data_IF_297912742345
#
_entry.id   IF_297912742345
#
_cell.length_a   1.000
_cell.length_b   1.000
_cell.length_c   1.000
_cell.angle_alpha   90.00
_cell.angle_beta   90.00
_cell.angle_gamma   90.00
#
_symmetry.space_group_name_H-M   'P 1'
#
loop_
_entity.id
_entity.type
_entity.pdbx_description
1 polymer ?
#
# COMPACT_ATOMS: atom_id res chain seq x y z
N UNK A 1 -12.96 -34.44 21.51
CA UNK A 1 -11.93 -33.15 22.17
C UNK A 1 -10.38 -34.04 21.53
N UNK A 2 -10.08 -33.51 20.06
CA UNK A 2 -8.53 -33.73 19.70
C UNK A 2 -7.34 -34.37 20.85
N UNK A 3 -7.62 -33.54 22.14
CA UNK A 3 -7.11 -33.92 22.91
C UNK A 3 -6.78 -34.73 23.92
N UNK A 4 -8.16 -35.87 23.93
CA UNK A 4 -8.33 -37.42 24.11
C UNK A 4 -7.66 -38.18 23.44
N UNK A 5 -7.82 -37.82 22.02
CA UNK A 5 -7.15 -38.34 20.85
C UNK A 5 -5.84 -38.24 21.28
N UNK A 6 -4.93 -37.04 21.46
CA UNK A 6 -3.28 -37.04 21.84
C UNK A 6 -3.10 -37.70 22.98
N UNK A 7 -4.08 -37.81 24.08
CA UNK A 7 -3.26 -38.64 24.92
C UNK A 7 -3.58 -40.00 25.02
N UNK A 8 -4.48 -40.27 24.00
CA UNK A 8 -4.59 -42.07 23.85
C UNK A 8 -3.37 -42.42 22.74
N UNK A 9 -2.63 -41.56 21.87
CA UNK A 9 -1.40 -41.88 21.09
C UNK A 9 -0.18 -41.03 21.72
N UNK A 10 -0.37 -40.93 22.65
CA UNK A 10 1.05 -40.72 23.89
C UNK A 10 1.56 -39.35 22.31
N UNK A 11 0.54 -38.36 22.48
CA UNK A 11 1.32 -36.95 22.12
C UNK A 11 1.30 -36.04 22.90
N UNK A 12 2.91 -35.26 23.34
CA UNK A 12 2.72 -34.93 24.24
C UNK A 12 2.85 -33.57 23.35
N UNK A 13 2.80 -32.74 22.88
CA UNK A 13 2.58 -31.57 22.14
C UNK A 13 1.92 -31.23 21.31
N UNK A 14 1.13 -30.01 20.96
CA UNK A 14 0.32 -30.10 19.59
C UNK A 14 0.78 -28.72 18.98
N UNK A 15 0.66 -28.20 17.67
CA UNK A 15 0.49 -27.03 17.17
C UNK A 15 -1.06 -26.65 16.98
N UNK A 16 -1.24 -25.41 17.32
CA UNK A 16 -1.91 -24.58 16.88
C UNK A 16 -2.27 -24.03 15.76
N UNK A 17 -3.39 -24.52 15.03
CA UNK A 17 -3.67 -24.03 13.43
C UNK A 17 -4.94 -23.26 13.40
N UNK A 18 -4.42 -21.80 12.95
CA UNK A 18 -5.71 -21.08 12.70
C UNK A 18 -6.02 -21.01 11.46
N UNK A 19 -7.28 -20.90 10.80
CA UNK A 19 -7.75 -20.47 9.27
C UNK A 19 -6.93 -19.48 8.15
N UNK A 20 -6.22 -19.93 7.18
CA UNK A 20 -5.65 -18.75 6.70
C UNK A 20 -6.71 -17.83 6.19
N UNK A 21 -8.00 -16.75 6.67
CA UNK A 21 -8.72 -16.30 5.42
C UNK A 21 -9.20 -14.83 6.34
N UNK A 22 -9.28 -13.97 5.65
CA UNK A 22 -10.14 -12.67 5.93
C UNK A 22 -10.55 -12.64 7.76
N UNK A 23 -11.39 -13.81 7.60
CA UNK A 23 -12.12 -13.49 9.11
C UNK A 23 -11.39 -14.36 10.35
N UNK A 24 -10.59 -14.89 10.09
CA UNK A 24 -9.69 -15.13 11.59
C UNK A 24 -9.09 -14.22 12.53
N UNK A 25 -10.06 -14.31 13.34
CA UNK A 25 -9.81 -13.05 14.93
C UNK A 25 -8.19 -13.32 15.20
N UNK A 26 -8.00 -11.87 15.58
CA UNK A 26 -6.68 -11.50 16.11
C UNK A 26 -6.19 -12.78 16.81
N UNK A 27 -7.01 -13.12 17.99
CA UNK A 27 -6.47 -14.04 19.10
C UNK A 27 -6.33 -15.48 18.37
N UNK A 28 -6.59 -15.71 17.65
CA UNK A 28 -6.66 -16.82 16.36
C UNK A 28 -5.22 -17.10 16.02
N UNK A 29 -4.76 -15.72 15.52
CA UNK A 29 -3.72 -15.05 14.39
C UNK A 29 -2.21 -14.88 15.30
N UNK A 30 -2.53 -14.29 16.69
CA UNK A 30 -1.11 -14.74 17.46
C UNK A 30 -0.99 -16.25 17.71
N UNK A 31 -1.70 -16.96 17.77
CA UNK A 31 -1.56 -18.44 18.39
C UNK A 31 -1.26 -19.35 16.91
N UNK A 32 -1.26 -18.83 15.87
CA UNK A 32 -1.08 -19.26 14.71
C UNK A 32 0.58 -20.08 14.42
N UNK A 33 0.46 -21.65 14.63
CA UNK A 33 1.73 -22.26 14.48
C UNK A 33 2.48 -22.20 15.59
N UNK A 34 1.87 -21.78 16.97
CA UNK A 34 2.69 -21.72 18.15
C UNK A 34 2.03 -23.36 18.65
N UNK A 35 3.55 -23.96 19.33
CA UNK A 35 3.41 -25.14 19.87
C UNK A 35 3.41 -24.96 21.47
N UNK A 36 2.27 -26.56 21.68
CA UNK A 36 2.17 -26.17 23.52
C UNK A 36 2.48 -27.51 24.09
N UNK A 37 1.91 -27.60 25.12
CA UNK A 37 2.34 -28.84 25.81
C UNK A 37 0.58 -29.54 26.03
N UNK A 38 0.36 -30.40 25.52
CA UNK A 38 -0.81 -30.92 25.85
C UNK A 38 -1.32 -30.86 27.14
N UNK A 39 -0.95 -31.10 28.18
CA UNK A 39 -1.10 -31.49 29.37
C UNK A 39 -1.49 -29.89 29.80
N UNK A 40 -0.84 -29.02 29.52
CA UNK A 40 -0.99 -27.63 29.62
C UNK A 40 -2.49 -26.88 28.51
N UNK A 41 -2.80 -27.71 27.97
CA UNK A 41 -3.90 -26.94 27.12
C UNK A 41 -5.47 -26.75 27.93
N UNK A 42 -5.95 -25.40 27.67
CA UNK A 42 -6.53 -24.51 28.12
C UNK A 42 -7.69 -23.79 27.27
N UNK A 43 -8.78 -24.45 26.84
CA UNK A 43 -9.85 -23.93 25.91
C UNK A 43 -9.87 -22.13 26.06
N UNK A 44 -9.66 -21.59 25.08
CA UNK A 44 -9.97 -20.28 25.31
C UNK A 44 -8.65 -19.16 25.30
N UNK A 45 -7.98 -19.88 25.89
CA UNK A 45 -6.13 -19.38 25.97
C UNK A 45 -5.20 -19.49 25.32
N UNK A 46 -5.35 -20.93 25.03
CA UNK A 46 -4.27 -21.86 23.92
C UNK A 46 -4.19 -22.93 23.51
N UNK A 47 -5.37 -23.19 23.87
CA UNK A 47 -6.58 -24.15 22.43
C UNK A 47 -7.75 -23.89 22.05
N UNK A 48 -7.80 -24.83 21.06
CA UNK A 48 -9.36 -24.14 20.62
C UNK A 48 -10.48 -24.59 20.98
N UNK A 49 -11.88 -24.07 21.33
CA UNK A 49 -12.22 -23.12 20.78
C UNK A 49 -11.65 -21.92 21.87
N UNK A 50 -11.32 -20.91 20.76
CA UNK A 50 -10.65 -19.53 21.42
C UNK A 50 -11.89 -18.68 21.62
N UNK A 51 -12.96 -18.60 20.80
CA UNK A 51 -13.94 -17.67 21.33
C UNK A 51 -15.27 -18.15 20.33
N UNK A 52 -16.54 -17.90 20.52
CA UNK A 52 -17.41 -18.61 19.59
C UNK A 52 -17.46 -18.65 18.46
N UNK A 53 -17.55 -19.74 18.04
CA UNK A 53 -17.61 -20.48 16.11
C UNK A 53 -16.29 -20.25 16.13
N UNK A 54 -15.38 -20.37 16.94
CA UNK A 54 -14.04 -20.29 16.49
C UNK A 54 -13.61 -21.64 15.36
N UNK A 55 -12.81 -21.34 14.59
CA UNK A 55 -12.67 -22.23 13.23
C UNK A 55 -10.99 -22.63 13.08
N UNK A 56 -10.43 -22.49 14.17
CA UNK A 56 -9.15 -23.31 14.32
C UNK A 56 -8.83 -24.31 15.18
N UNK A 57 -8.11 -24.93 14.54
CA UNK A 57 -7.45 -26.92 14.90
C UNK A 57 -6.62 -26.72 15.42
N UNK A 58 -6.14 -27.83 15.99
CA UNK A 58 -5.34 -28.47 16.45
C UNK A 58 -4.46 -29.37 15.60
N UNK A 59 -3.05 -29.77 15.82
CA UNK A 59 -2.30 -30.73 15.23
C UNK A 59 -1.50 -31.30 15.75
N UNK A 60 -1.39 -32.83 16.03
CA UNK A 60 -0.18 -33.24 16.82
C UNK A 60 1.31 -32.78 16.06
N UNK A 61 1.96 -32.12 17.57
CA UNK A 61 3.74 -32.22 17.10
C UNK A 61 4.12 -32.89 17.48
N UNK A 62 5.45 -33.35 16.39
CA UNK A 62 6.48 -34.21 16.05
C UNK A 62 7.91 -33.71 15.75
N UNK A 63 9.09 -33.90 17.09
CA UNK A 63 9.82 -33.53 16.07
C UNK A 63 10.72 -34.01 15.33
N UNK A 64 10.49 -34.47 14.98
CA UNK A 64 11.38 -35.40 13.77
C UNK A 64 10.17 -35.27 12.17
N UNK A 65 9.13 -34.70 12.58
CA UNK A 65 8.83 -34.25 11.54
C UNK A 65 8.69 -33.30 10.52
N UNK A 66 9.13 -33.39 8.92
CA UNK A 66 9.30 -32.53 8.40
C UNK A 66 8.13 -31.70 7.79
N UNK A 67 7.20 -30.81 8.39
CA UNK A 67 6.22 -29.98 8.60
C UNK A 67 6.68 -29.23 7.05
N UNK A 68 7.67 -28.76 6.58
CA UNK A 68 7.45 -27.82 5.43
C UNK A 68 7.31 -28.57 3.89
N UNK A 69 7.46 -30.16 4.02
CA UNK A 69 6.64 -30.33 3.14
C UNK A 69 5.21 -31.01 2.74
N UNK A 70 4.76 -29.85 3.81
CA UNK A 70 3.42 -30.63 4.41
C UNK A 70 2.18 -28.97 3.66
N UNK A 71 1.26 -29.56 3.20
CA UNK A 71 0.19 -28.39 2.89
C UNK A 71 -0.76 -27.65 3.93
N UNK A 72 -1.12 -26.59 4.06
CA UNK A 72 -2.49 -26.36 4.56
C UNK A 72 -3.34 -25.75 4.15
N UNK A 73 -4.82 -25.66 4.33
CA UNK A 73 -6.29 -25.05 4.04
C UNK A 73 -5.70 -23.47 3.74
N UNK A 74 -5.42 -22.79 2.80
CA UNK A 74 -5.87 -21.57 3.10
C UNK A 74 -7.34 -20.87 2.20
N UNK A 75 -8.11 -19.54 2.36
CA UNK A 75 -9.12 -19.29 1.52
C UNK A 75 -8.53 -18.11 0.57
N UNK A 76 -8.70 -18.11 -0.44
CA UNK A 76 -7.84 -16.99 -1.55
C UNK A 76 -9.10 -15.81 -0.81
N UNK A 77 -8.26 -14.55 -1.26
CA UNK A 77 -9.08 -13.55 -0.22
C UNK A 77 -9.80 -13.13 -1.65
N UNK A 78 -9.45 -13.35 -2.84
CA UNK A 78 -10.29 -12.64 -3.82
C UNK A 78 -11.35 -13.90 -4.58
N UNK A 79 -10.96 -14.98 -4.62
CA UNK A 79 -12.40 -15.93 -5.61
C UNK A 79 -12.94 -16.48 -4.32
N UNK A 80 -12.42 -16.23 -2.91
CA UNK A 80 -13.10 -16.53 -1.89
C UNK A 80 -13.00 -18.45 -2.29
N UNK A 81 -12.03 -19.14 -2.75
CA UNK A 81 -12.25 -20.72 -3.21
C UNK A 81 -10.97 -20.93 -2.16
N UNK A 82 -10.79 -22.53 -1.71
CA UNK A 82 -10.18 -23.04 -1.35
C UNK A 82 -8.55 -23.30 -2.20
N UNK A 83 -7.50 -22.74 -1.38
CA UNK A 83 -6.57 -23.11 -1.80
C UNK A 83 -5.47 -23.74 -0.42
N UNK A 84 -4.17 -24.45 -1.38
CA UNK A 84 -2.89 -25.14 -0.74
C UNK A 84 -1.93 -24.48 -0.14
N UNK A 85 -1.47 -23.89 0.71
CA UNK A 85 -0.45 -23.30 0.72
C UNK A 85 0.65 -24.13 2.39
N UNK A 86 1.84 -23.89 1.70
CA UNK A 86 2.91 -24.39 2.94
C UNK A 86 2.42 -24.76 4.45
N UNK A 87 2.44 -25.63 5.06
CA UNK A 87 1.72 -25.68 6.58
C UNK A 87 2.62 -25.25 7.52
N UNK A 88 3.94 -24.96 7.07
CA UNK A 88 4.81 -23.84 8.36
C UNK A 88 4.45 -22.31 7.82
N UNK A 89 3.29 -22.25 6.26
CA UNK A 89 2.96 -20.77 6.53
C UNK A 89 2.44 -20.23 7.57
N UNK A 90 2.97 -18.86 7.77
CA UNK A 90 2.07 -18.06 9.44
C UNK A 90 0.92 -17.64 9.00
N UNK A 91 -0.30 -17.04 9.76
CA UNK A 91 -1.38 -16.34 9.13
C UNK A 91 -0.84 -14.59 8.83
N UNK A 92 0.63 -14.45 9.41
CA UNK A 92 0.93 -13.22 9.22
C UNK A 92 1.81 -13.20 7.46
N UNK A 93 2.42 -14.05 7.57
CA UNK A 93 3.40 -14.24 5.94
C UNK A 93 1.84 -14.39 4.59
N UNK A 94 1.00 -15.61 5.00
CA UNK A 94 -0.17 -15.45 4.58
C UNK A 94 -0.59 -14.08 3.72
N UNK A 95 -1.08 -13.17 5.23
CA UNK A 95 -1.56 -12.09 4.62
C UNK A 95 -0.85 -10.83 3.96
N UNK A 96 0.23 -11.13 4.05
CA UNK A 96 1.22 -10.17 3.60
C UNK A 96 1.42 -10.70 1.93
N UNK A 97 1.37 -11.61 1.94
CA UNK A 97 1.73 -12.39 0.97
C UNK A 97 0.55 -12.39 -0.34
N UNK A 98 -0.61 -12.87 0.30
CA UNK A 98 -2.16 -12.70 -0.81
C UNK A 98 -2.76 -11.70 -0.71
N UNK A 99 -3.03 -10.81 0.79
CA UNK A 99 -4.04 -10.13 1.03
C UNK A 99 -3.16 -8.67 0.60
N UNK A 100 -2.18 -8.24 0.84
CA UNK A 100 -1.23 -7.01 0.95
C UNK A 100 -0.86 -6.94 -0.49
N UNK A 101 -0.14 -7.64 -1.04
CA UNK A 101 0.35 -8.19 -2.38
C UNK A 101 -0.37 -7.73 -2.99
N UNK A 102 -1.92 -8.17 -3.36
CA UNK A 102 -2.81 -7.69 -3.96
C UNK A 102 -3.32 -6.44 -3.57
N UNK A 103 -3.36 -5.90 -2.59
CA UNK A 103 -3.34 -4.38 -2.15
C UNK A 103 -2.78 -3.89 -3.45
N UNK A 104 -1.71 -3.89 -3.49
CA UNK A 104 -0.44 -2.91 -4.07
C UNK A 104 -1.03 -3.47 -5.76
N UNK A 105 -1.39 -4.59 -6.23
CA UNK A 105 -1.58 -4.88 -7.77
C UNK A 105 -2.82 -4.27 -7.95
N UNK A 106 -3.69 -4.30 -7.38
CA UNK A 106 -5.05 -3.57 -7.35
C UNK A 106 -4.92 -2.27 -7.91
N UNK A 107 -3.76 -1.33 -6.75
CA UNK A 107 -3.30 0.19 -6.57
C UNK A 107 -2.74 0.12 -8.04
N UNK A 108 -2.08 -0.55 -8.56
CA UNK A 108 -1.22 -0.27 -10.21
C UNK A 108 -1.92 -0.39 -10.76
N UNK A 109 -2.96 -1.61 -11.17
CA UNK A 109 -4.38 -1.89 -11.83
C UNK A 109 -4.80 -0.66 -11.97
N UNK A 110 -5.49 -0.09 -10.99
CA UNK A 110 -6.33 1.14 -11.50
C UNK A 110 -5.58 2.43 -11.72
N UNK A 111 -4.00 2.42 -11.47
CA UNK A 111 -3.24 3.64 -11.77
C UNK A 111 -2.79 3.50 -13.61
N UNK A 112 -2.50 2.29 -13.81
CA UNK A 112 -2.50 1.89 -15.39
C UNK A 112 -4.01 2.44 -16.01
N UNK A 113 -5.06 2.08 -15.35
CA UNK A 113 -6.11 2.36 -16.12
C UNK A 113 -6.03 3.90 -15.99
N UNK A 114 -5.63 4.47 -15.16
CA UNK A 114 -6.23 6.23 -15.33
C UNK A 114 -4.86 6.48 -16.24
N UNK A 115 -3.97 5.37 -16.66
CA UNK A 115 -2.81 6.74 -17.47
C UNK A 115 -3.50 6.07 -18.90
N UNK A 116 -4.25 4.77 -19.01
CA UNK A 116 -4.69 4.33 -20.64
C UNK A 116 -6.13 5.49 -20.32
N UNK A 117 -7.22 5.66 -19.50
CA UNK A 117 -8.62 6.86 -19.36
C UNK A 117 -7.88 8.50 -19.83
N UNK A 118 -6.72 8.53 -19.82
CA UNK A 118 -6.10 10.02 -20.43
C UNK A 118 -5.95 11.16 -19.19
N UNK A 119 -6.62 10.45 -17.55
CA UNK A 119 -6.49 11.42 -16.50
C UNK A 119 -5.26 11.90 -16.23
N UNK A 120 -4.10 10.76 -16.20
CA UNK A 120 -2.59 11.75 -16.29
C UNK A 120 -2.76 12.53 -16.71
N UNK A 121 -1.73 13.78 -16.26
CA UNK A 121 -1.12 14.96 -17.39
C UNK A 121 -0.03 14.46 -18.01
N UNK A 122 -0.28 14.49 -19.32
CA UNK A 122 0.96 14.36 -20.57
C UNK A 122 2.16 14.91 -20.22
N UNK A 123 2.84 14.89 -20.15
CA UNK A 123 3.99 16.07 -19.86
C UNK A 123 4.77 16.32 -21.45
N UNK A 124 4.99 17.28 -21.90
CA UNK A 124 5.50 17.49 -23.01
C UNK A 124 6.88 17.69 -23.07
N UNK A 125 7.35 17.78 -21.73
CA UNK A 125 9.21 18.13 -21.49
C UNK A 125 9.51 17.96 -20.04
N UNK A 126 10.74 17.88 -20.01
CA UNK A 126 11.26 17.48 -18.55
C UNK A 126 12.54 18.43 -18.72
N UNK A 127 12.75 19.05 -17.20
CA UNK A 127 14.24 20.12 -17.32
C UNK A 127 14.62 19.79 -15.71
N UNK A 128 16.03 19.51 -15.34
CA UNK A 128 16.72 18.88 -14.39
C UNK A 128 17.50 20.05 -13.58
N UNK A 129 17.80 19.92 -12.50
CA UNK A 129 18.45 20.69 -11.62
C UNK A 129 17.98 21.28 -10.39
N UNK A 130 18.36 22.49 -9.83
CA UNK A 130 18.15 23.22 -8.66
C UNK A 130 16.71 24.47 -8.93
N UNK A 131 17.21 24.92 -10.64
CA UNK A 131 15.80 25.86 -10.70
C UNK A 131 15.04 25.69 -11.63
N UNK A 132 13.67 26.03 -11.14
CA UNK A 132 12.77 25.25 -11.57
C UNK A 132 12.43 26.14 -13.09
N UNK A 133 11.86 25.29 -14.33
CA UNK A 133 10.88 25.91 -15.59
C UNK A 133 11.02 27.81 -15.51
N UNK A 134 11.23 28.39 -16.41
CA UNK A 134 10.75 29.89 -16.45
C UNK A 134 9.64 30.23 -16.41
N UNK A 135 9.23 31.54 -16.62
CA UNK A 135 7.98 32.14 -17.09
C UNK A 135 7.36 31.69 -18.22
N UNK A 136 8.71 31.74 -19.29
CA UNK A 136 7.98 31.00 -20.53
C UNK A 136 8.02 29.28 -21.06
N UNK A 137 7.43 29.08 -21.43
CA UNK A 137 7.41 27.63 -22.14
C UNK A 137 6.78 27.83 -23.58
N UNK A 138 6.81 26.43 -23.72
CA UNK A 138 5.83 26.11 -24.74
C UNK A 138 4.93 26.38 -24.77
N UNK A 139 3.49 26.19 -25.70
CA UNK A 139 2.27 26.61 -25.16
C UNK A 139 1.67 25.44 -25.24
N UNK A 140 0.53 25.66 -24.00
CA UNK A 140 -0.51 24.95 -24.19
C UNK A 140 0.85 23.65 -23.31
N UNK A 141 1.70 23.23 -22.70
CA UNK A 141 2.40 22.47 -22.63
C UNK A 141 2.48 22.41 -20.77
N UNK A 142 3.26 21.47 -20.48
CA UNK A 142 3.09 20.95 -19.31
C UNK A 142 4.84 20.01 -19.26
N UNK A 143 6.06 21.03 -18.04
CA UNK A 143 7.04 20.99 -18.28
C UNK A 143 7.24 20.13 -16.58
N UNK A 144 7.66 18.66 -16.38
CA UNK A 144 8.38 18.02 -15.49
C UNK A 144 9.73 18.41 -14.88
N UNK A 145 9.41 18.81 -13.71
CA UNK A 145 10.66 19.12 -13.02
C UNK A 145 11.48 18.10 -12.41
N UNK A 146 12.68 17.83 -12.82
CA UNK A 146 13.32 16.41 -11.76
C UNK A 146 14.86 17.14 -10.95
N UNK A 147 15.13 17.37 -9.93
CA UNK A 147 16.41 16.90 -8.90
C UNK A 147 17.46 16.10 -10.21
N UNK A 148 18.34 16.39 -9.47
CA UNK A 148 19.77 16.27 -9.96
C UNK A 148 19.88 14.59 -10.06
N UNK A 149 19.27 14.16 -8.44
CA UNK A 149 18.95 12.70 -8.31
C UNK A 149 18.08 12.04 -8.65
N UNK A 150 17.29 12.33 -9.69
CA UNK A 150 16.39 11.99 -10.01
C UNK A 150 14.79 11.89 -9.87
N UNK A 151 14.74 12.27 -8.37
CA UNK A 151 13.48 13.04 -7.47
C UNK A 151 12.50 13.81 -8.69
N UNK A 152 11.36 13.79 -8.66
CA UNK A 152 10.37 14.96 -8.99
C UNK A 152 10.23 15.82 -8.00
N UNK A 153 10.47 17.34 -8.76
CA UNK A 153 10.22 18.30 -7.52
C UNK A 153 9.04 19.09 -7.91
N UNK A 154 8.82 18.70 -9.56
CA UNK A 154 6.57 19.55 -9.73
C UNK A 154 7.00 19.42 -11.39
N UNK A 155 5.59 20.04 -11.47
CA UNK A 155 5.47 20.28 -12.80
C UNK A 155 4.95 22.00 -13.27
N UNK A 156 5.19 22.56 -14.06
CA UNK A 156 5.08 23.94 -14.86
C UNK A 156 3.67 23.64 -15.63
N UNK A 157 3.25 24.60 -15.58
CA UNK A 157 2.19 24.48 -16.56
C UNK A 157 1.80 25.73 -17.37
N UNK A 158 1.72 25.90 -18.73
CA UNK A 158 1.72 26.96 -19.32
C UNK A 158 0.62 26.75 -20.13
N UNK A 159 -0.03 28.29 -20.46
CA UNK A 159 -1.01 28.63 -21.18
C UNK A 159 -1.01 28.72 -22.52
N UNK A 160 -2.08 28.99 -23.41
CA UNK A 160 -2.44 29.11 -25.02
C UNK A 160 -1.30 30.28 -25.61
N UNK A 161 -0.87 31.09 -24.69
CA UNK A 161 0.65 31.90 -25.09
C UNK A 161 2.08 32.07 -24.16
N UNK A 162 2.19 30.46 -23.87
CA UNK A 162 3.48 30.61 -23.46
C UNK A 162 3.54 31.04 -21.90
N UNK A 163 2.91 31.70 -21.28
CA UNK A 163 3.11 31.75 -20.07
C UNK A 163 2.90 31.08 -18.85
N UNK A 164 3.86 30.54 -18.26
CA UNK A 164 3.41 29.61 -16.88
C UNK A 164 1.84 30.41 -15.89
N UNK A 165 1.60 29.31 -15.90
CA UNK A 165 0.06 29.61 -15.26
C UNK A 165 0.01 28.44 -13.76
N UNK A 166 0.63 28.06 -13.63
CA UNK A 166 0.50 27.06 -12.37
C UNK A 166 1.88 26.10 -12.25
N UNK A 167 2.40 26.28 -11.04
CA UNK A 167 3.20 25.13 -10.80
C UNK A 167 2.94 24.04 -9.84
N UNK A 168 2.61 22.91 -9.71
CA UNK A 168 2.65 21.92 -8.87
C UNK A 168 3.23 20.77 -8.20
N UNK A 169 3.88 21.49 -6.66
CA UNK A 169 4.72 20.69 -5.80
C UNK A 169 4.73 19.75 -5.62
N UNK A 170 5.20 18.59 -5.61
CA UNK A 170 4.79 17.26 -4.72
C UNK A 170 5.35 17.21 -3.42
N UNK A 171 6.05 18.38 -2.71
CA UNK A 171 6.47 18.24 -1.54
C UNK A 171 6.67 19.66 -0.45
N UNK A 172 6.84 19.27 0.50
CA UNK A 172 7.01 20.68 1.49
C UNK A 172 8.30 21.59 1.14
N UNK A 173 9.46 21.19 -0.12
CA UNK A 173 11.04 21.89 -0.04
C UNK A 173 11.54 21.68 1.21
N UNK A 174 11.16 20.87 2.01
CA UNK A 174 11.98 21.13 3.63
C UNK A 174 11.18 21.93 4.29
N UNK A 175 10.30 22.66 4.42
CA UNK A 175 9.96 23.72 4.71
C UNK A 175 8.18 23.36 5.42
N UNK A 176 7.49 22.24 6.09
CA UNK A 176 6.75 22.21 6.64
C UNK A 176 6.22 23.32 7.19
N UNK A 177 6.46 24.34 7.84
CA UNK A 177 5.99 24.62 8.89
C UNK A 177 5.72 25.88 7.78
N UNK A 178 5.88 26.35 6.25
CA UNK A 178 5.19 27.49 5.14
C UNK A 178 4.62 26.39 3.90
N UNK A 179 4.33 24.95 3.98
CA UNK A 179 3.88 24.54 3.13
C UNK A 179 2.87 23.15 4.04
N UNK A 180 1.56 23.72 5.14
CA UNK A 180 0.74 22.86 5.55
C UNK A 180 -0.12 22.19 4.84
N UNK A 181 0.21 21.71 3.61
CA UNK A 181 -0.43 21.48 2.54
C UNK A 181 -1.02 19.91 2.47
N UNK A 182 -1.76 19.46 2.15
CA UNK A 182 -2.02 17.95 1.74
C UNK A 182 -1.13 17.24 2.73
N UNK A 183 -0.59 15.13 2.36
CA UNK A 183 0.04 14.81 3.56
C UNK A 183 1.47 15.30 3.90
N UNK A 184 2.30 15.59 2.57
CA UNK A 184 3.74 15.83 2.57
C UNK A 184 4.14 16.70 1.90
N UNK A 185 3.20 18.14 2.15
CA UNK A 185 3.61 19.27 1.83
C UNK A 185 2.81 19.98 0.24
N UNK A 186 2.48 18.48 -0.19
CA UNK A 186 1.75 18.97 -1.92
C UNK A 186 1.03 20.14 -1.79
N UNK A 187 1.63 21.13 -2.81
CA UNK A 187 0.13 22.69 -3.04
C UNK A 187 0.77 22.72 -4.50
N UNK A 188 -0.09 23.76 -4.81
CA UNK A 188 0.27 24.49 -6.27
C UNK A 188 0.43 26.29 -5.76
N UNK A 189 1.62 26.52 -6.56
CA UNK A 189 1.58 28.56 -7.24
C UNK A 189 1.24 28.36 -8.52
N UNK A 190 -0.19 29.36 -8.14
CA UNK A 190 -0.93 30.08 -9.62
C UNK A 190 -0.20 31.41 -10.13
N UNK A 191 -0.05 31.52 -10.76
CA UNK A 191 0.58 32.78 -11.62
C UNK A 191 -0.26 33.26 -12.72
N UNK A 192 -0.33 34.87 -12.28
CA UNK A 192 -1.14 35.51 -13.62
C UNK A 192 -0.83 36.26 -14.12
N UNK A 193 -0.06 36.92 -15.17
CA UNK A 193 0.24 37.63 -16.21
C UNK A 193 -0.98 38.01 -17.16
N UNK A 194 -0.55 39.70 -16.97
CA UNK A 194 -1.44 40.82 -18.41
C UNK A 194 -0.95 40.34 -19.66
N UNK A 195 -1.46 40.84 -20.57
CA UNK A 195 -1.53 40.43 -22.42
C UNK A 195 -0.03 41.14 -22.57
N UNK A 196 0.60 41.60 -21.89
CA UNK A 196 1.85 41.83 -22.44
C UNK A 196 3.06 41.33 -21.64
N UNK A 197 2.11 40.14 -20.78
CA UNK A 197 2.97 38.92 -20.09
C UNK A 197 4.19 40.11 -18.66
N UNK A 198 3.33 40.60 -18.30
CA UNK A 198 4.07 41.68 -17.00
C UNK A 198 2.97 40.29 -15.96
N UNK A 199 4.20 40.40 -14.79
CA UNK A 199 3.95 39.77 -13.78
C UNK A 199 2.69 40.26 -13.19
N UNK A 200 1.61 40.11 -12.68
CA UNK A 200 0.36 40.50 -11.91
C UNK A 200 0.10 39.70 -10.40
N UNK A 201 0.11 38.64 -10.26
CA UNK A 201 0.00 37.60 -8.93
C UNK A 201 0.22 36.34 -8.76
N UNK A 202 1.30 36.19 -7.70
CA UNK A 202 1.32 34.51 -7.17
C UNK A 202 0.37 34.25 -6.07
N UNK A 203 -0.51 33.29 -6.34
CA UNK A 203 -1.07 32.47 -4.88
C UNK A 203 -0.42 31.08 -4.43
N UNK A 204 -0.61 30.73 -3.44
CA UNK A 204 -0.12 29.44 -2.85
C UNK A 204 -1.41 28.93 -1.93
N UNK A 205 -1.40 27.62 -2.55
CA UNK A 205 -3.24 26.60 -2.74
C UNK A 205 -2.87 25.23 -2.42
N UNK A 206 -3.80 24.87 -1.62
CA UNK A 206 -3.95 23.24 -1.63
C UNK A 206 -4.18 23.03 -3.20
N UNK A 207 -3.71 21.55 -3.41
CA UNK A 207 -4.15 21.03 -4.66
C UNK A 207 -5.71 20.15 -4.68
N UNK A 208 -6.26 21.30 -5.61
CA UNK A 208 -7.46 20.42 -5.71
C UNK A 208 -7.74 18.56 -6.27
N UNK A 209 -8.87 18.05 -5.68
CA UNK A 209 -8.80 16.81 -5.84
C UNK A 209 -8.81 16.22 -7.37
N UNK A 210 -8.99 17.06 -8.60
CA UNK A 210 -8.64 16.82 -9.89
C UNK A 210 -7.20 16.90 -10.18
N UNK A 211 -6.67 17.65 -9.62
CA UNK A 211 -5.03 17.84 -9.85
C UNK A 211 -4.22 16.61 -9.10
N UNK A 212 -5.12 16.55 -8.16
CA UNK A 212 -4.37 15.07 -7.07
C UNK A 212 -4.64 14.32 -8.53
N UNK A 213 -5.77 13.72 -8.35
CA UNK A 213 -5.52 12.77 -9.60
C UNK A 213 -4.73 12.78 -11.17
N UNK A 214 -4.63 14.13 -11.24
CA UNK A 214 -3.87 14.66 -13.00
C UNK A 214 -2.34 13.86 -12.72
N UNK A 215 -2.09 14.28 -11.38
CA UNK A 215 -0.75 13.97 -11.21
C UNK A 215 -0.50 12.58 -9.94
N UNK A 216 -1.36 11.83 -10.35
CA UNK A 216 -1.88 10.75 -8.88
C UNK A 216 -0.48 9.61 -9.73
N UNK A 217 0.16 9.46 -10.86
CA UNK A 217 1.54 9.26 -11.06
C UNK A 217 2.91 9.39 -10.49
N UNK A 218 2.78 10.51 -9.95
CA UNK A 218 4.02 10.97 -8.91
C UNK A 218 3.63 10.80 -7.61
N UNK A 219 2.03 11.63 -7.25
CA UNK A 219 1.88 11.41 -5.65
C UNK A 219 1.38 10.25 -5.02
N UNK A 220 1.31 9.07 -6.21
CA UNK A 220 0.86 7.26 -5.63
C UNK A 220 2.45 6.97 -5.28
N UNK A 221 3.43 7.56 -4.96
CA UNK A 221 4.77 6.85 -4.58
C UNK A 221 4.50 7.43 -3.49
N UNK A 222 4.19 8.25 -2.66
CA UNK A 222 4.33 9.08 -1.41
C UNK A 222 3.25 8.58 -0.46
#
# INVERSE_FOLDING_TARGET
>A
MELLSYEEADIEKYIFVAVLDKRTSRICQEHDNQVYDRDKAVPGVNCPPMHPWCRSTTVAYDEDADYSKLKRRARNPETGKVEYVPADMTYKEWYSKYVDGNRESIKRKAFDKTIKDGIIVSVSGTTIGHTPPGKIGLPNSVVQHNATNGDVLGRTYYDARGFKTKDVHFTNHKQPARHPYGKIGEHAHDFVFDDEGKFVSRSTRELTDDERKENQDILWRY
#
